data_IF_037493098100
#
_entry.id   IF_037493098100
#
_cell.length_a   1.000
_cell.length_b   1.000
_cell.length_c   1.000
_cell.angle_alpha   90.00
_cell.angle_beta   90.00
_cell.angle_gamma   90.00
#
_symmetry.space_group_name_H-M   'P 1'
#
loop_
_entity.id
_entity.type
_entity.pdbx_description
1 polymer ?
#
# COMPACT_ATOMS: atom_id res chain seq x y z
N UNK A 1 -7.71 12.85 11.20
CA UNK A 1 -8.87 11.87 11.21
C UNK A 1 -8.37 10.15 10.38
N UNK A 2 -8.13 9.60 11.78
CA UNK A 2 -7.45 8.08 11.74
C UNK A 2 -9.29 7.83 11.33
N UNK A 3 -9.23 7.18 10.17
CA UNK A 3 -10.85 6.75 9.15
C UNK A 3 -10.86 5.44 9.96
N UNK A 4 -11.60 5.13 11.34
CA UNK A 4 -12.27 4.05 10.79
C UNK A 4 -13.31 3.77 10.53
N UNK A 5 -13.78 3.73 9.15
CA UNK A 5 -14.81 3.32 8.12
C UNK A 5 -15.21 2.17 8.67
N UNK A 6 -16.22 2.78 9.54
CA UNK A 6 -17.73 1.31 10.22
C UNK A 6 -18.72 1.63 9.26
N UNK A 7 -17.94 0.64 8.03
CA UNK A 7 -19.53 0.41 7.05
C UNK A 7 -20.49 0.01 7.64
N UNK A 8 -21.49 0.62 8.31
CA UNK A 8 -22.91 0.10 8.52
C UNK A 8 -23.85 0.97 7.59
N UNK A 9 -23.81 0.33 6.24
CA UNK A 9 -25.31 0.06 5.96
C UNK A 9 -25.51 -0.63 4.70
N UNK A 10 -26.54 -1.35 4.08
CA UNK A 10 -26.29 -2.56 3.22
C UNK A 10 -26.73 -1.35 1.85
N UNK A 11 -25.76 -1.73 0.94
CA UNK A 11 -25.63 -1.65 -0.48
C UNK A 11 -26.91 -2.34 -1.04
N UNK A 12 -27.89 -1.35 -0.93
CA UNK A 12 -28.82 -2.10 -2.27
C UNK A 12 -28.38 -2.56 -3.50
N UNK A 13 -28.22 -3.55 -3.92
CA UNK A 13 -27.81 -4.34 -5.17
C UNK A 13 -28.66 -3.05 -5.86
N UNK A 14 -27.94 -2.69 -6.79
CA UNK A 14 -28.39 -2.52 -7.99
C UNK A 14 -27.02 -2.07 -9.59
N UNK A 15 -26.37 -3.04 -9.56
CA UNK A 15 -25.32 -2.86 -10.63
C UNK A 15 -25.32 -4.48 -11.00
N UNK A 16 -25.85 -4.17 -12.35
CA UNK A 16 -25.37 -5.70 -12.94
C UNK A 16 -24.20 -5.48 -13.24
N UNK A 17 -23.03 -6.33 -12.78
CA UNK A 17 -22.22 -6.95 -13.96
C UNK A 17 -20.54 -7.48 -12.74
N UNK A 18 -21.27 -7.98 -11.40
CA UNK A 18 -19.92 -8.46 -10.84
C UNK A 18 -19.95 -9.71 -11.20
N UNK A 19 -18.92 -9.73 -12.23
CA UNK A 19 -18.19 -11.11 -12.57
C UNK A 19 -17.12 -11.33 -11.08
N UNK A 20 -17.79 -12.74 -10.60
CA UNK A 20 -17.00 -13.24 -9.34
C UNK A 20 -16.40 -14.01 -10.34
N UNK A 21 -14.98 -13.82 -11.02
CA UNK A 21 -13.96 -15.09 -10.91
C UNK A 21 -14.23 -15.83 -9.76
N UNK A 22 -14.49 -16.96 -10.22
CA UNK A 22 -14.29 -18.58 -9.46
C UNK A 22 -12.76 -18.43 -9.38
N UNK A 23 -12.44 -19.09 -8.03
CA UNK A 23 -10.94 -19.43 -8.02
C UNK A 23 -10.24 -20.17 -9.46
N UNK A 24 -10.97 -20.85 -9.51
CA UNK A 24 -10.76 -22.13 -11.12
C UNK A 24 -9.86 -21.22 -12.07
N UNK A 25 -10.70 -20.23 -12.45
CA UNK A 25 -10.54 -19.10 -13.71
C UNK A 25 -8.99 -18.57 -13.18
N UNK A 26 -8.88 -18.03 -12.38
CA UNK A 26 -7.52 -17.23 -11.87
C UNK A 26 -6.24 -18.54 -11.92
N UNK A 27 -7.01 -19.69 -11.12
CA UNK A 27 -5.69 -20.63 -11.31
C UNK A 27 -5.81 -21.65 -13.06
N UNK A 28 -7.00 -21.04 -13.85
CA UNK A 28 -6.58 -21.19 -14.88
C UNK A 28 -5.89 -20.74 -15.64
N UNK A 29 -5.88 -19.11 -15.75
CA UNK A 29 -4.87 -18.10 -16.24
C UNK A 29 -3.63 -18.44 -15.65
N UNK A 30 -3.62 -18.71 -14.45
CA UNK A 30 -2.19 -19.15 -14.01
C UNK A 30 -1.08 -20.21 -14.68
N UNK A 31 -2.20 -21.41 -15.17
CA UNK A 31 -2.50 -22.95 -16.00
C UNK A 31 -1.58 -22.27 -17.17
N UNK A 32 -1.86 -20.85 -18.38
CA UNK A 32 -1.37 -20.55 -19.02
C UNK A 32 -0.10 -19.72 -18.91
N UNK A 33 -0.06 -19.59 -18.22
CA UNK A 33 1.22 -18.27 -18.32
C UNK A 33 1.99 -18.81 -17.48
N UNK A 34 1.82 -19.72 -16.79
CA UNK A 34 3.65 -20.39 -16.01
C UNK A 34 3.81 -21.85 -16.74
N UNK A 35 4.57 -21.81 -17.35
CA UNK A 35 5.33 -23.14 -18.41
C UNK A 35 6.06 -24.03 -17.13
N UNK A 36 6.05 -23.66 -15.88
CA UNK A 36 6.56 -24.54 -14.78
C UNK A 36 4.97 -25.07 -14.04
N UNK A 37 4.09 -24.71 -14.77
CA UNK A 37 2.43 -25.23 -13.88
C UNK A 37 2.00 -26.68 -15.07
N UNK A 38 2.64 -26.85 -16.35
CA UNK A 38 1.73 -28.08 -16.94
C UNK A 38 2.41 -28.97 -17.34
N UNK A 39 2.53 -30.02 -16.82
CA UNK A 39 2.54 -31.20 -17.81
C UNK A 39 1.69 -32.05 -17.04
N UNK A 40 0.09 -32.22 -18.05
CA UNK A 40 -0.69 -32.93 -17.68
C UNK A 40 -0.29 -34.74 -18.15
N UNK A 41 -0.18 -35.59 -17.34
CA UNK A 41 0.18 -36.78 -18.61
C UNK A 41 -1.48 -37.22 -17.91
N UNK A 42 -1.89 -38.10 -18.95
CA UNK A 42 -3.34 -38.47 -18.73
C UNK A 42 -3.32 -39.68 -17.75
N UNK A 43 -4.04 -39.77 -17.09
CA UNK A 43 -4.72 -40.72 -16.15
C UNK A 43 -3.85 -40.87 -14.52
N UNK A 44 -4.06 -39.82 -13.66
CA UNK A 44 -3.91 -39.86 -12.33
C UNK A 44 -3.47 -38.22 -11.88
N UNK A 45 -4.43 -37.52 -11.52
CA UNK A 45 -4.58 -36.71 -10.34
C UNK A 45 -3.21 -36.57 -9.43
N UNK A 46 -2.02 -36.56 -9.93
CA UNK A 46 -0.92 -36.61 -9.10
C UNK A 46 -0.61 -34.94 -8.79
N UNK A 47 -1.01 -34.34 -8.07
CA UNK A 47 -0.10 -32.96 -7.89
C UNK A 47 0.84 -32.61 -7.62
N UNK A 48 1.93 -32.57 -9.08
CA UNK A 48 3.07 -32.38 -9.18
C UNK A 48 3.40 -31.31 -8.26
N UNK A 49 3.66 -31.53 -7.11
CA UNK A 49 4.73 -30.42 -6.47
C UNK A 49 6.07 -30.63 -7.04
N UNK A 50 6.44 -29.21 -7.27
CA UNK A 50 8.11 -28.72 -7.70
C UNK A 50 8.64 -29.33 -6.49
N UNK A 51 8.82 -30.69 -6.28
CA UNK A 51 10.15 -30.94 -5.12
C UNK A 51 11.24 -30.93 -6.06
N UNK A 52 12.28 -29.98 -6.36
CA UNK A 52 13.63 -29.87 -6.03
C UNK A 52 13.91 -30.22 -4.77
N UNK A 53 14.23 -31.37 -4.07
CA UNK A 53 14.25 -31.83 -3.07
C UNK A 53 14.04 -30.78 -1.71
N UNK A 54 12.58 -31.02 -0.96
CA UNK A 54 12.23 -30.49 0.54
C UNK A 54 12.52 -28.97 0.47
N UNK A 55 12.17 -28.11 -0.74
CA UNK A 55 12.69 -26.34 -0.29
C UNK A 55 11.33 -25.74 -0.49
N UNK A 56 10.43 -25.65 0.35
CA UNK A 56 9.21 -24.39 -0.32
C UNK A 56 9.52 -23.23 0.51
N UNK A 57 8.62 -22.68 -0.35
CA UNK A 57 8.43 -21.56 0.03
C UNK A 57 7.86 -20.55 0.84
N UNK A 58 8.02 -19.57 1.80
CA UNK A 58 7.80 -19.79 3.07
C UNK A 58 7.62 -18.18 3.43
N UNK A 59 6.73 -17.54 3.64
CA UNK A 59 6.08 -16.06 4.07
C UNK A 59 5.99 -15.95 5.61
N UNK A 60 6.34 -15.23 6.45
CA UNK A 60 5.96 -14.88 7.90
C UNK A 60 5.59 -13.33 7.68
N UNK A 61 5.16 -12.95 8.21
CA UNK A 61 5.01 -11.45 8.60
C UNK A 61 3.12 -10.78 8.65
N UNK A 62 3.08 -9.60 9.21
CA UNK A 62 1.81 -8.93 9.25
C UNK A 62 1.13 -7.83 8.31
N UNK A 63 -0.12 -7.79 8.61
CA UNK A 63 -0.80 -7.09 7.35
C UNK A 63 -2.06 -6.56 8.06
N UNK A 64 -2.53 -5.70 7.33
CA UNK A 64 -3.68 -4.66 7.61
C UNK A 64 -5.04 -6.08 8.29
N UNK A 65 -4.86 -6.85 7.89
CA UNK A 65 -6.04 -7.56 8.04
C UNK A 65 -6.32 -7.65 9.17
N UNK A 66 -5.06 -8.11 10.27
CA UNK A 66 -5.09 -8.53 11.48
C UNK A 66 -4.40 -7.32 12.34
N UNK A 67 -3.85 -7.03 12.07
CA UNK A 67 -3.48 -4.95 13.25
C UNK A 67 -4.41 -3.56 12.85
N UNK A 68 -3.65 -2.74 13.69
CA UNK A 68 -4.42 -2.12 13.45
C UNK A 68 -2.72 -1.10 13.06
N UNK A 69 -2.41 0.37 12.82
CA UNK A 69 -1.71 0.80 12.13
C UNK A 69 -0.55 0.99 13.47
N UNK A 70 -0.79 1.17 14.25
CA UNK A 70 -0.46 1.47 15.49
C UNK A 70 1.04 -0.10 15.48
N UNK A 71 -0.35 -1.19 15.78
CA UNK A 71 0.86 -2.29 15.64
C UNK A 71 1.59 -2.38 14.51
N UNK A 72 1.49 -2.53 13.07
CA UNK A 72 1.76 -2.43 12.21
C UNK A 72 3.21 -1.58 12.16
N UNK A 73 3.21 -0.84 12.88
CA UNK A 73 4.61 0.29 12.57
C UNK A 73 5.48 0.01 13.89
N UNK A 74 5.04 -1.25 14.38
CA UNK A 74 6.11 -1.67 15.32
C UNK A 74 6.88 -2.36 14.50
N UNK A 75 6.41 -3.08 13.22
CA UNK A 75 7.14 -4.00 12.86
C UNK A 75 7.36 -3.50 11.30
N UNK A 76 7.52 -2.24 11.32
CA UNK A 76 7.81 -1.57 10.02
C UNK A 76 9.66 -1.72 9.98
N UNK A 77 10.21 -2.26 8.95
CA UNK A 77 11.85 -1.91 8.74
C UNK A 77 11.71 -0.92 7.59
N UNK A 78 12.70 -0.12 7.86
CA UNK A 78 13.26 0.66 7.38
C UNK A 78 14.24 0.04 6.26
N UNK A 79 14.60 1.40 5.01
CA UNK A 79 15.46 1.00 3.64
C UNK A 79 16.76 0.45 4.45
N UNK A 80 17.54 1.10 5.98
CA UNK A 80 18.62 1.07 5.89
C UNK A 80 18.71 -0.41 7.08
N UNK A 81 17.46 -0.75 7.59
CA UNK A 81 17.27 -2.04 8.41
C UNK A 81 17.67 -2.98 7.67
N UNK A 82 17.09 -3.22 6.01
CA UNK A 82 16.75 -4.36 5.32
C UNK A 82 18.26 -4.23 4.61
N UNK A 83 18.78 -3.18 4.38
CA UNK A 83 20.04 -3.23 3.83
C UNK A 83 21.12 -4.14 4.89
N UNK A 84 20.88 -3.73 6.16
CA UNK A 84 22.14 -4.45 7.09
C UNK A 84 21.65 -5.91 7.01
N UNK A 85 20.85 -6.42 7.04
CA UNK A 85 19.79 -7.76 7.10
C UNK A 85 20.25 -8.04 6.09
N UNK A 86 20.18 -7.81 4.46
CA UNK A 86 20.92 -8.31 3.87
C UNK A 86 22.37 -8.47 3.70
N UNK A 87 23.18 -7.56 4.10
CA UNK A 87 24.41 -7.72 4.49
C UNK A 87 24.96 -8.69 5.39
N UNK A 88 24.21 -8.87 6.43
CA UNK A 88 24.47 -9.81 7.47
C UNK A 88 25.29 -11.33 6.72
N UNK A 89 26.34 -11.55 6.95
CA UNK A 89 26.91 -12.84 6.67
C UNK A 89 26.92 -13.75 7.95
N UNK A 90 26.32 -13.72 8.74
CA UNK A 90 26.45 -14.69 10.14
C UNK A 90 26.05 -16.05 9.70
N UNK A 91 24.92 -15.87 8.56
CA UNK A 91 24.18 -17.47 8.10
C UNK A 91 22.97 -17.49 8.89
N UNK A 92 22.39 -16.67 10.26
CA UNK A 92 21.71 -16.61 10.42
C UNK A 92 20.66 -16.57 10.11
N UNK A 93 20.27 -16.11 8.96
CA UNK A 93 19.26 -15.20 8.26
C UNK A 93 19.11 -16.31 6.88
N UNK A 94 17.98 -16.63 5.95
CA UNK A 94 17.93 -17.10 4.68
C UNK A 94 18.70 -17.04 4.21
N UNK A 95 19.20 -17.68 3.00
CA UNK A 95 20.28 -16.99 1.70
C UNK A 95 19.60 -16.69 0.33
N UNK A 96 18.15 -17.46 0.72
CA UNK A 96 17.14 -16.87 -0.47
C UNK A 96 15.93 -15.95 -0.07
N UNK A 97 15.71 -14.95 -0.18
CA UNK A 97 14.81 -14.45 0.75
C UNK A 97 14.58 -12.81 0.18
N UNK A 98 13.36 -12.17 0.18
CA UNK A 98 13.37 -10.73 0.05
C UNK A 98 12.09 -10.30 1.46
N UNK A 99 12.10 -9.21 1.76
CA UNK A 99 11.48 -8.40 2.38
C UNK A 99 10.66 -7.23 1.96
N UNK A 100 9.52 -7.32 2.37
CA UNK A 100 8.58 -6.54 1.49
C UNK A 100 7.80 -5.43 3.04
N UNK A 101 8.51 -4.56 3.60
CA UNK A 101 7.76 -3.60 4.62
C UNK A 101 7.11 -2.26 4.08
N UNK A 102 5.44 -2.19 3.96
CA UNK A 102 5.22 -0.85 3.64
C UNK A 102 4.47 -0.71 4.58
N UNK A 103 3.38 0.56 4.74
CA UNK A 103 2.49 0.73 5.35
C UNK A 103 1.50 -0.16 5.61
N UNK A 104 1.48 -0.70 4.77
CA UNK A 104 -0.24 -1.88 5.12
C UNK A 104 0.80 -3.07 5.15
N UNK A 105 1.90 -3.42 5.14
CA UNK A 105 2.28 -4.93 5.55
C UNK A 105 3.87 -4.58 5.73
N UNK A 106 4.56 -6.20 6.55
CA UNK A 106 5.83 -6.13 6.81
C UNK A 106 5.80 -7.57 6.55
N UNK A 107 6.55 -8.35 5.62
CA UNK A 107 6.50 -10.00 4.79
C UNK A 107 7.45 -9.73 4.22
N UNK A 108 7.99 -11.49 5.00
CA UNK A 108 9.28 -12.18 4.69
C UNK A 108 8.78 -12.77 3.79
N UNK A 109 9.61 -13.37 2.50
CA UNK A 109 9.57 -14.57 1.43
C UNK A 109 10.97 -15.08 1.47
N UNK A 110 10.73 -16.35 2.25
CA UNK A 110 12.00 -16.98 2.04
C UNK A 110 11.93 -18.22 1.58
N UNK A 111 13.00 -18.83 1.03
CA UNK A 111 13.55 -20.21 0.13
C UNK A 111 14.20 -21.10 1.22
N UNK A 112 13.50 -22.36 1.48
CA UNK A 112 14.78 -23.20 2.14
C UNK A 112 14.64 -22.32 3.50
N UNK A 113 13.97 -21.77 4.12
CA UNK A 113 13.80 -21.11 5.87
C UNK A 113 12.79 -21.93 6.48
N UNK A 114 12.66 -22.45 7.80
CA UNK A 114 11.60 -22.70 8.53
C UNK A 114 11.44 -21.27 9.16
N UNK A 115 10.12 -21.43 9.37
CA UNK A 115 9.33 -20.16 10.45
C UNK A 115 9.77 -19.72 11.24
N UNK A 116 10.84 -20.15 12.34
CA UNK A 116 11.48 -19.83 13.34
C UNK A 116 12.62 -18.79 12.54
N UNK A 117 13.11 -19.16 11.47
CA UNK A 117 14.19 -18.41 10.79
C UNK A 117 13.71 -16.72 10.39
N UNK A 118 12.27 -16.66 10.25
CA UNK A 118 11.92 -15.54 9.76
C UNK A 118 10.93 -15.00 10.80
N UNK A 119 10.96 -15.51 11.77
CA UNK A 119 9.90 -15.07 13.04
C UNK A 119 11.00 -14.33 14.03
N UNK A 120 12.29 -15.40 14.03
CA UNK A 120 13.67 -14.25 14.80
C UNK A 120 14.28 -13.26 13.98
N UNK A 121 13.63 -13.18 12.16
CA UNK A 121 14.70 -12.42 11.85
C UNK A 121 13.04 -10.74 12.19
N UNK A 122 12.39 -10.92 12.49
CA UNK A 122 11.25 -10.14 12.43
C UNK A 122 11.45 -9.74 14.03
N UNK A 123 11.64 -10.97 14.68
CA UNK A 123 12.12 -9.85 16.70
C UNK A 123 13.18 -9.35 16.57
N UNK A 124 14.51 -9.69 16.02
CA UNK A 124 15.50 -9.20 16.23
C UNK A 124 15.02 -7.44 15.84
N UNK A 125 14.88 -7.23 14.32
CA UNK A 125 14.98 -6.31 13.65
C UNK A 125 13.79 -5.17 14.00
N UNK A 126 12.66 -5.44 14.49
CA UNK A 126 11.49 -4.92 14.92
C UNK A 126 11.39 -4.67 16.49
N UNK A 127 10.18 -3.41 17.00
CA UNK A 127 10.27 -3.10 18.37
C UNK A 127 8.64 -3.89 18.48
N UNK A 128 8.61 -5.17 17.90
CA UNK A 128 7.34 -5.74 18.33
C UNK A 128 7.71 -6.60 19.79
N UNK A 129 7.04 -6.45 20.31
CA UNK A 129 7.23 -7.88 21.65
C UNK A 129 7.05 -9.53 21.13
N UNK A 130 7.73 -10.33 21.74
CA UNK A 130 7.12 -11.62 21.64
C UNK A 130 5.96 -11.91 21.58
N UNK A 131 4.94 -11.37 22.45
CA UNK A 131 3.36 -11.49 22.25
C UNK A 131 2.82 -11.32 20.92
N UNK A 132 2.95 -9.85 20.77
CA UNK A 132 2.46 -9.42 19.67
C UNK A 132 3.19 -10.00 18.37
N UNK A 133 4.19 -10.39 18.28
CA UNK A 133 5.10 -11.70 17.03
C UNK A 133 4.47 -12.66 17.46
N UNK A 134 3.80 -13.37 18.86
CA UNK A 134 3.23 -14.57 18.64
C UNK A 134 1.62 -14.13 17.79
N UNK A 135 0.94 -12.98 18.18
CA UNK A 135 -0.26 -13.23 18.11
C UNK A 135 -0.66 -12.45 16.45
N UNK A 136 -0.02 -11.41 15.95
CA UNK A 136 -0.46 -10.83 14.71
C UNK A 136 0.64 -11.74 13.46
N UNK A 137 1.82 -12.32 13.82
CA UNK A 137 2.50 -12.58 12.56
C UNK A 137 1.61 -13.76 11.97
N UNK A 138 1.95 -13.92 10.64
CA UNK A 138 1.01 -15.32 9.86
C UNK A 138 2.18 -15.70 9.44
N UNK A 139 1.95 -17.17 9.30
CA UNK A 139 2.78 -18.27 8.30
C UNK A 139 2.17 -18.71 7.23
N UNK A 140 2.75 -18.76 6.27
CA UNK A 140 1.99 -19.82 4.83
C UNK A 140 3.39 -20.14 4.42
N UNK A 141 3.44 -21.58 4.02
CA UNK A 141 4.26 -22.52 3.65
C UNK A 141 3.58 -22.89 1.89
N UNK A 142 4.74 -23.46 0.85
CA UNK A 142 4.29 -23.78 -0.35
C UNK A 142 3.34 -23.06 -0.78
N UNK A 143 2.34 -23.63 -1.17
CA UNK A 143 1.52 -23.67 -2.29
C UNK A 143 0.79 -21.89 -2.06
N UNK A 144 0.38 -21.68 -0.15
CA UNK A 144 -0.43 -21.12 -0.07
C UNK A 144 0.94 -19.50 0.29
N UNK A 145 1.89 -19.92 0.55
CA UNK A 145 2.98 -18.72 0.27
C UNK A 145 2.72 -17.98 -0.83
N UNK A 146 3.34 -18.98 -2.18
CA UNK A 146 2.79 -18.78 -3.78
C UNK A 146 1.55 -17.94 -4.04
N UNK A 147 0.48 -18.31 -3.22
CA UNK A 147 -0.82 -17.66 -3.52
C UNK A 147 -0.65 -16.11 -3.19
N UNK A 148 -0.17 -16.25 -2.25
CA UNK A 148 -0.52 -15.26 -1.23
C UNK A 148 0.90 -13.99 -2.07
N UNK A 149 1.48 -14.57 -2.33
CA UNK A 149 2.34 -13.43 -3.28
C UNK A 149 2.02 -12.94 -4.84
N UNK A 150 1.14 -14.03 -5.13
CA UNK A 150 0.21 -13.53 -6.32
C UNK A 150 -1.11 -12.49 -6.27
N UNK A 151 -1.85 -12.84 -5.20
CA UNK A 151 -2.78 -11.76 -4.70
C UNK A 151 -2.37 -10.41 -4.12
N UNK A 152 -1.11 -10.84 -3.29
CA UNK A 152 -0.02 -8.96 -3.09
C UNK A 152 0.52 -8.59 -4.39
N UNK A 153 0.98 -9.40 -5.09
CA UNK A 153 1.22 -8.52 -6.45
C UNK A 153 0.00 -8.06 -7.54
N UNK A 154 -0.98 -8.89 -7.51
CA UNK A 154 -2.09 -8.18 -7.83
C UNK A 154 -3.06 -7.06 -7.74
N UNK A 155 -2.56 -6.90 -6.22
CA UNK A 155 -3.22 -5.81 -5.51
C UNK A 155 -4.75 -6.37 -5.03
N UNK A 156 -4.74 -7.70 -4.94
CA UNK A 156 -6.18 -8.95 -4.32
C UNK A 156 -5.93 -8.48 -2.63
N UNK A 157 -4.61 -8.54 -2.62
CA UNK A 157 -4.80 -8.16 -1.17
C UNK A 157 -4.50 -6.81 0.09
N UNK A 158 -4.36 -6.04 -1.07
CA UNK A 158 -4.37 -4.87 -0.83
C UNK A 158 -5.39 -4.08 0.39
N UNK A 159 -5.40 -3.04 1.06
CA UNK A 159 -6.08 -2.72 1.84
C UNK A 159 -7.61 -1.70 0.43
N UNK A 160 -7.18 -0.90 -0.43
CA UNK A 160 -7.51 -0.58 -1.46
C UNK A 160 -7.31 -1.48 -2.88
N UNK A 161 -8.99 -2.44 -2.76
CA UNK A 161 -8.38 -3.50 -3.90
C UNK A 161 -7.62 -2.58 -5.32
N UNK A 162 -6.97 -3.88 -5.88
CA UNK A 162 -5.91 -3.57 -7.01
C UNK A 162 -5.01 -2.17 -7.12
N UNK A 163 -4.69 -1.86 -5.64
CA UNK A 163 -3.77 -0.67 -5.42
C UNK A 163 -2.70 -1.34 -6.63
N UNK A 164 -2.03 0.21 -7.09
CA UNK A 164 -1.08 0.07 -8.32
C UNK A 164 0.23 -0.14 -7.02
N UNK A 165 0.27 0.44 -6.41
CA UNK A 165 1.93 1.21 -5.62
C UNK A 165 2.57 -0.35 -5.21
N UNK A 166 2.13 -1.09 -4.78
CA UNK A 166 2.27 -2.72 -3.85
C UNK A 166 2.95 -3.05 -4.65
N UNK A 167 2.75 -3.21 -6.89
CA UNK A 167 3.75 -3.94 -7.36
C UNK A 167 5.29 -3.04 -7.49
N UNK A 168 5.41 -1.74 -7.46
CA UNK A 168 6.35 -0.84 -7.39
C UNK A 168 7.44 -0.81 -5.80
N UNK A 169 6.44 -1.20 -4.96
CA UNK A 169 7.06 -1.50 -3.87
C UNK A 169 7.56 -2.92 -4.12
N UNK A 170 6.94 -4.06 -4.31
CA UNK A 170 7.76 -5.35 -4.67
C UNK A 170 8.95 -5.23 -5.54
N UNK A 171 8.65 -5.02 -6.27
CA UNK A 171 9.94 -4.76 -7.21
C UNK A 171 10.70 -4.12 -7.19
N UNK A 172 11.56 -2.80 -6.17
CA UNK A 172 11.89 -2.12 -5.39
C UNK A 172 12.67 -3.53 -4.50
N UNK A 173 11.54 -3.70 -3.63
CA UNK A 173 12.08 -4.83 -2.91
C UNK A 173 12.93 -6.12 -2.82
N UNK A 174 12.55 -6.45 -3.89
CA UNK A 174 12.61 -7.43 -4.63
C UNK A 174 14.35 -7.06 -5.19
N UNK A 175 14.37 -6.67 -5.90
CA UNK A 175 15.78 -5.41 -6.56
C UNK A 175 16.71 -5.36 -5.24
N UNK A 176 16.04 -4.89 -4.36
CA UNK A 176 16.82 -4.45 -3.48
C UNK A 176 18.01 -5.99 -2.53
N UNK A 177 16.84 -7.30 -2.14
CA UNK A 177 17.58 -8.18 -1.91
C UNK A 177 18.54 -8.89 -3.28
N UNK A 178 18.11 -8.71 -4.44
CA UNK A 178 18.95 -9.23 -5.69
C UNK A 178 20.32 -8.30 -5.75
N UNK A 179 20.02 -7.65 -5.53
CA UNK A 179 21.58 -6.21 -5.39
C UNK A 179 22.60 -6.79 -4.88
N UNK A 180 22.42 -7.65 -3.20
CA UNK A 180 22.57 -8.46 -2.11
C UNK A 180 22.92 -9.78 -2.05
N UNK A 181 22.87 -9.75 -3.48
CA UNK A 181 22.95 -11.97 -3.74
C UNK A 181 22.08 -12.56 -2.93
N UNK A 182 21.24 -12.29 -2.57
CA UNK A 182 19.39 -13.18 -1.50
C UNK A 182 18.51 -13.83 -2.38
N UNK A 183 19.05 -13.71 -3.54
CA UNK A 183 18.16 -13.83 -4.40
C UNK A 183 18.46 -15.06 -5.59
N UNK A 184 17.69 -16.23 -5.74
CA UNK A 184 17.66 -17.59 -6.45
C UNK A 184 16.98 -17.72 -8.00
N UNK A 185 17.59 -18.01 -8.56
CA UNK A 185 17.57 -18.16 -10.08
C UNK A 185 15.63 -18.70 -9.90
N UNK A 186 15.54 -20.06 -8.86
CA UNK A 186 14.14 -19.99 -9.06
C UNK A 186 12.75 -18.82 -7.84
N UNK A 187 13.97 -18.04 -6.92
CA UNK A 187 12.84 -17.00 -6.14
C UNK A 187 12.61 -15.75 -7.79
N UNK A 188 13.57 -16.08 -8.94
CA UNK A 188 13.61 -14.55 -9.65
C UNK A 188 12.39 -15.47 -10.95
N UNK A 189 12.19 -16.63 -11.29
CA UNK A 189 11.04 -16.91 -11.79
C UNK A 189 10.03 -16.40 -11.30
N UNK A 190 9.71 -17.20 -9.67
CA UNK A 190 8.14 -17.15 -9.36
C UNK A 190 8.06 -15.87 -9.08
N UNK A 191 8.60 -14.22 -8.83
CA UNK A 191 8.64 -13.01 -9.14
C UNK A 191 8.02 -12.85 -10.13
N UNK A 192 8.99 -13.09 -10.89
CA UNK A 192 8.46 -12.92 -12.42
C UNK A 192 7.17 -12.96 -12.79
N UNK A 193 6.70 -14.76 -12.79
CA UNK A 193 5.40 -14.91 -13.16
C UNK A 193 4.62 -14.33 -12.29
N UNK A 194 4.48 -13.72 -10.87
CA UNK A 194 4.14 -12.77 -10.12
C UNK A 194 3.35 -11.66 -10.74
N UNK A 195 4.69 -11.08 -11.44
CA UNK A 195 4.46 -9.78 -11.87
C UNK A 195 3.82 -10.18 -13.22
N UNK A 196 4.01 -11.14 -13.85
CA UNK A 196 3.27 -11.46 -15.57
C UNK A 196 1.67 -11.55 -15.10
N UNK A 197 1.23 -12.41 -14.14
CA UNK A 197 -0.06 -12.30 -13.56
C UNK A 197 -0.95 -11.20 -13.00
N UNK A 198 0.02 -10.60 -12.34
CA UNK A 198 -0.10 -9.14 -12.31
C UNK A 198 -1.04 -8.08 -12.85
N UNK A 199 0.08 -8.28 -14.43
CA UNK A 199 -0.25 -7.41 -15.70
C UNK A 199 -1.64 -8.02 -16.17
N UNK A 200 -1.70 -9.57 -16.02
CA UNK A 200 -3.22 -10.30 -16.99
C UNK A 200 -3.81 -9.91 -16.28
N UNK A 201 -4.23 -10.12 -14.95
CA UNK A 201 -5.41 -9.35 -13.82
C UNK A 201 -5.95 -8.13 -14.56
N UNK A 202 -4.52 -7.35 -14.19
CA UNK A 202 -5.24 -5.54 -14.23
C UNK A 202 -5.59 -5.50 -15.98
N UNK A 203 -5.39 -6.41 -16.75
CA UNK A 203 -5.91 -5.95 -18.74
C UNK A 203 -6.95 -6.84 -18.73
N UNK A 204 -7.00 -7.57 -17.88
CA UNK A 204 -8.42 -8.56 -18.23
C UNK A 204 -9.50 -8.24 -17.38
N UNK A 205 -9.32 -7.20 -16.33
CA UNK A 205 -10.47 -7.08 -14.74
C UNK A 205 -10.43 -5.73 -15.00
N UNK A 206 -11.87 -4.66 -14.40
CA UNK A 206 -11.84 -3.57 -13.36
C UNK A 206 -11.23 -3.54 -12.58
N UNK A 207 -10.14 -4.42 -11.84
CA UNK A 207 -9.60 -4.58 -10.50
C UNK A 207 -8.31 -3.15 -10.72
N UNK A 208 -8.53 -2.25 -11.99
CA UNK A 208 -7.79 -1.69 -11.81
C UNK A 208 -7.55 -0.10 -13.01
N UNK A 209 -8.95 0.22 -12.91
CA UNK A 209 -9.32 1.24 -13.80
C UNK A 209 -9.09 2.86 -13.27
N UNK A 210 -7.74 2.67 -12.43
CA UNK A 210 -7.47 3.99 -11.65
C UNK A 210 -8.20 4.41 -10.64
N UNK A 211 -9.29 3.58 -10.44
CA UNK A 211 -10.18 4.14 -9.21
C UNK A 211 -10.17 3.24 -8.07
N UNK A 212 -9.48 3.06 -7.92
CA UNK A 212 -8.65 2.08 -6.45
C UNK A 212 -7.60 2.69 -5.74
N UNK A 213 -7.01 3.81 -5.61
CA UNK A 213 -5.82 4.04 -5.24
C UNK A 213 -6.50 5.10 -3.67
N UNK A 214 -5.53 5.56 -2.63
CA UNK A 214 -5.97 6.29 -1.51
C UNK A 214 -6.02 7.50 -2.13
N UNK A 215 -5.74 7.99 -3.30
CA UNK A 215 -5.50 9.36 -3.78
C UNK A 215 -7.48 9.20 -4.26
N UNK A 216 -7.65 8.04 -5.29
CA UNK A 216 -8.82 8.61 -5.38
C UNK A 216 -10.02 8.03 -4.51
N UNK A 217 -9.80 7.22 -3.64
CA UNK A 217 -11.19 6.88 -2.59
C UNK A 217 -11.52 7.95 -1.47
N UNK A 218 -9.86 9.37 -1.65
CA UNK A 218 -10.48 10.72 -1.21
C UNK A 218 -11.72 11.72 -2.19
N UNK A 219 -11.40 11.30 -3.17
CA UNK A 219 -12.22 11.96 -4.34
C UNK A 219 -13.91 11.26 -3.88
N UNK A 220 -14.02 10.18 -3.83
CA UNK A 220 -15.35 9.75 -3.47
C UNK A 220 -15.60 9.66 -2.16
N UNK A 221 -14.99 10.01 -0.91
CA UNK A 221 -14.90 10.73 -0.02
C UNK A 221 -15.59 12.24 0.25
N UNK A 222 -15.00 12.84 -0.63
CA UNK A 222 -15.64 14.14 -1.12
C UNK A 222 -16.60 14.34 -1.50
N UNK A 223 -16.87 13.46 -2.02
CA UNK A 223 -18.14 13.58 -3.07
C UNK A 223 -19.65 13.17 -2.22
N UNK A 224 -19.07 11.97 -0.91
CA UNK A 224 -19.71 11.36 -0.47
C UNK A 224 -20.50 12.80 1.24
N UNK A 225 -19.19 13.38 1.60
CA UNK A 225 -19.40 14.43 2.54
C UNK A 225 -20.06 16.02 2.23
N UNK A 226 -19.60 16.09 0.90
CA UNK A 226 -20.06 17.81 0.71
C UNK A 226 -21.12 17.36 -0.94
N UNK A 227 -21.37 16.63 -1.38
CA UNK A 227 -22.45 16.38 -2.59
C UNK A 227 -21.54 17.13 -3.41
N UNK A 228 -22.01 16.24 -4.82
CA UNK A 228 -21.21 16.30 -6.31
C UNK A 228 -21.20 17.81 -6.67
N UNK A 229 -22.04 19.05 -6.15
CA UNK A 229 -22.01 20.38 -7.40
C UNK A 229 -21.77 21.30 -6.58
N UNK A 230 -21.13 21.11 -4.85
CA UNK A 230 -20.91 22.25 -4.14
C UNK A 230 -19.20 22.24 -4.40
N UNK A 231 -18.79 23.60 -5.05
CA UNK A 231 -17.14 24.51 -5.20
C UNK A 231 -17.10 24.70 -3.68
N UNK A 232 -15.17 24.12 -3.47
CA UNK A 232 -15.04 24.38 -2.25
C UNK A 232 -13.21 24.24 -2.40
N UNK A 233 -12.86 25.29 -1.69
CA UNK A 233 -11.33 25.76 -1.37
C UNK A 233 -10.62 24.62 -0.48
N UNK A 234 -10.23 23.59 -1.15
CA UNK A 234 -8.93 22.35 -1.20
C UNK A 234 -7.46 22.99 -0.66
N UNK A 235 -7.08 22.55 0.25
CA UNK A 235 -5.37 22.96 0.41
C UNK A 235 -5.06 21.78 0.09
N UNK A 236 -3.85 21.38 -0.33
CA UNK A 236 -3.40 20.01 -0.49
C UNK A 236 -1.99 20.35 -0.12
N UNK A 237 -1.41 19.63 0.75
CA UNK A 237 -0.13 19.57 1.45
C UNK A 237 0.60 18.98 1.11
N UNK A 238 1.96 18.48 0.46
CA UNK A 238 2.56 18.18 0.01
C UNK A 238 2.60 17.50 -1.41
N UNK A 239 3.70 17.37 -2.34
CA UNK A 239 3.83 17.26 -3.81
C UNK A 239 4.29 15.84 -4.09
N UNK A 240 4.33 14.94 -3.02
CA UNK A 240 5.22 13.83 -3.34
C UNK A 240 4.11 12.76 -4.26
N UNK A 241 4.18 11.45 -4.20
CA UNK A 241 3.93 10.60 -5.01
C UNK A 241 2.73 10.69 -4.73
N UNK A 242 2.21 10.65 -3.58
CA UNK A 242 0.73 10.68 -3.37
C UNK A 242 -0.33 12.20 -3.92
N UNK A 243 0.41 12.80 -3.21
CA UNK A 243 0.57 14.08 -3.22
C UNK A 243 -0.42 14.44 -4.84
N UNK A 244 0.98 14.07 -5.47
CA UNK A 244 0.93 14.62 -7.18
C UNK A 244 -0.33 13.75 -7.57
N UNK A 245 -0.58 12.73 -7.51
CA UNK A 245 -1.94 11.54 -7.77
C UNK A 245 -2.92 12.34 -7.56
N UNK A 246 -3.39 12.31 -6.30
CA UNK A 246 -4.15 13.33 -5.83
C UNK A 246 -4.72 15.05 -6.22
N UNK A 247 -3.83 15.23 -6.64
CA UNK A 247 -3.87 16.85 -7.73
C UNK A 247 -4.46 16.48 -9.01
N UNK A 248 -4.10 15.05 -9.35
CA UNK A 248 -4.74 14.85 -11.12
C UNK A 248 -5.72 14.37 -10.69
N UNK A 249 -6.34 13.72 -9.81
CA UNK A 249 -7.65 13.34 -9.52
C UNK A 249 -8.59 14.52 -9.07
N UNK A 250 -8.19 15.07 -8.28
CA UNK A 250 -9.16 16.44 -7.73
C UNK A 250 -9.52 17.26 -9.26
N UNK A 251 -8.48 17.40 -10.41
CA UNK A 251 -8.59 18.09 -11.22
C UNK A 251 -9.51 17.67 -12.28
N UNK A 252 -9.26 16.41 -12.08
CA UNK A 252 -10.21 15.38 -13.38
C UNK A 252 -11.41 15.00 -13.11
N UNK A 253 -11.61 14.67 -11.54
CA UNK A 253 -12.90 13.97 -10.67
C UNK A 253 -14.12 15.69 -10.25
N UNK A 254 -13.12 16.29 -10.28
CA UNK A 254 -13.65 17.14 -9.30
C UNK A 254 -13.17 18.75 -9.32
N UNK A 255 -13.38 18.86 -11.05
CA UNK A 255 -12.92 20.35 -11.61
C UNK A 255 -13.43 21.77 -10.47
N UNK A 256 -14.37 21.60 -9.94
CA UNK A 256 -15.31 23.05 -9.59
C UNK A 256 -14.56 23.50 -8.49
N UNK A 257 -13.98 22.24 -8.30
CA UNK A 257 -13.13 23.26 -6.75
C UNK A 257 -11.61 24.14 -6.90
N UNK A 258 -11.70 24.88 -5.89
CA UNK A 258 -10.10 25.73 -6.09
C UNK A 258 -9.16 25.10 -4.90
N UNK A 259 -8.51 24.35 -5.96
CA UNK A 259 -7.11 23.70 -4.83
C UNK A 259 -6.25 24.51 -4.75
N UNK A 260 -5.42 24.43 -4.00
CA UNK A 260 -4.18 25.53 -3.63
C UNK A 260 -3.26 24.26 -2.71
N UNK A 261 -2.24 24.53 -3.66
CA UNK A 261 -0.72 23.65 -3.09
C UNK A 261 0.16 24.34 -2.65
N UNK A 262 0.44 23.53 -1.25
CA UNK A 262 1.10 23.85 -0.55
C UNK A 262 2.91 22.61 -0.62
N UNK A 263 3.86 23.52 -0.99
CA UNK A 263 4.85 22.14 -0.57
C UNK A 263 5.59 22.96 -0.17
N UNK A 264 6.80 22.03 0.82
CA UNK A 264 8.14 22.93 1.27
C UNK A 264 9.05 23.23 0.04
N UNK A 265 9.74 22.65 -0.94
CA UNK A 265 9.84 22.98 -1.97
C UNK A 265 9.03 23.83 -3.36
N UNK A 266 9.02 24.93 -2.78
CA UNK A 266 7.79 25.90 -3.86
C UNK A 266 8.36 26.19 -5.29
N UNK A 267 9.34 25.87 -5.95
CA UNK A 267 9.58 25.83 -7.35
C UNK A 267 8.69 24.22 -7.47
N UNK A 268 8.21 23.19 -6.95
CA UNK A 268 7.65 22.30 -7.37
C UNK A 268 6.07 22.65 -6.91
N UNK A 269 6.17 23.55 -5.82
CA UNK A 269 3.99 23.66 -6.36
C UNK A 269 4.00 24.86 -7.12
N UNK A 270 5.08 25.51 -7.72
CA UNK A 270 4.63 26.63 -8.50
C UNK A 270 4.58 25.72 -9.89
N UNK A 271 5.32 24.62 -10.18
CA UNK A 271 5.22 24.08 -11.51
C UNK A 271 4.01 23.25 -11.51
N UNK A 272 3.30 22.79 -10.55
CA UNK A 272 2.35 21.66 -9.79
C UNK A 272 1.32 23.11 -10.43
N UNK A 273 1.06 23.94 -9.73
CA UNK A 273 0.07 24.93 -10.33
C UNK A 273 0.08 25.18 -11.90
N UNK A 274 0.95 25.60 -12.54
CA UNK A 274 0.89 25.90 -13.55
C UNK A 274 0.86 24.64 -14.92
N UNK A 275 0.84 23.35 -14.09
CA UNK A 275 0.91 21.89 -14.93
C UNK A 275 -0.71 21.53 -14.42
N UNK A 276 -1.32 21.83 -13.50
CA UNK A 276 -2.60 21.71 -13.29
C UNK A 276 -3.68 23.19 -13.48
N UNK A 277 -3.40 23.65 -13.33
CA UNK A 277 -4.19 25.01 -13.55
C UNK A 277 -5.13 24.97 -12.03
N UNK A 278 -3.58 24.98 -11.16
CA UNK A 278 -4.61 25.56 -9.50
C UNK A 278 -3.57 26.55 -8.93
N UNK A 279 -3.89 27.12 -8.10
CA UNK A 279 -3.27 27.97 -6.89
C UNK A 279 -2.06 27.36 -6.22
N UNK A 280 -0.89 28.32 -6.08
CA UNK A 280 0.09 28.01 -4.83
C UNK A 280 -0.02 28.93 -4.00
N UNK A 281 0.82 28.41 -2.35
CA UNK A 281 0.84 29.59 -1.67
C UNK A 281 2.27 29.30 -1.07
N UNK A 282 2.97 30.20 -0.78
CA UNK A 282 4.67 29.67 0.05
C UNK A 282 3.91 28.78 1.43
N UNK A 283 5.05 28.11 1.56
CA UNK A 283 4.52 27.29 2.78
C UNK A 283 4.86 27.82 3.61
N UNK A 284 4.93 29.25 4.35
CA UNK A 284 4.78 29.68 5.14
C UNK A 284 3.95 30.89 5.54
N UNK A 285 2.87 30.45 4.32
CA UNK A 285 1.82 31.21 4.32
C UNK A 285 0.68 30.38 4.88
N UNK A 286 1.01 29.09 5.09
CA UNK A 286 0.36 27.73 5.25
C UNK A 286 -0.82 28.04 6.49
N UNK A 287 -1.08 29.10 7.15
CA UNK A 287 -2.05 29.59 8.28
C UNK A 287 -3.22 30.57 7.21
N UNK A 288 -2.81 31.11 6.24
CA UNK A 288 -3.47 31.77 5.79
C UNK A 288 -4.93 30.76 4.96
N UNK A 289 -3.88 29.91 4.52
CA UNK A 289 -4.00 28.64 3.51
C UNK A 289 -5.64 27.87 4.27
N UNK A 290 -5.35 27.39 5.53
CA UNK A 290 -5.91 26.99 6.22
C UNK A 290 -7.26 27.38 7.07
N UNK A 291 -6.98 28.59 6.97
CA UNK A 291 -8.14 29.77 7.63
C UNK A 291 -9.15 29.51 6.12
N UNK A 292 -8.96 29.78 5.30
CA UNK A 292 -9.53 29.89 4.17
C UNK A 292 -9.77 28.11 3.13
N UNK A 293 -9.77 27.59 3.61
CA UNK A 293 -9.63 26.06 3.18
C UNK A 293 -10.84 25.64 3.77
N UNK A 294 -11.79 24.82 3.03
CA UNK A 294 -12.54 24.05 3.54
C UNK A 294 -12.59 22.61 4.08
N UNK A 295 -11.17 22.02 3.03
CA UNK A 295 -10.61 20.47 3.27
C UNK A 295 -9.13 20.80 2.93
N UNK A 296 -8.80 20.32 4.12
CA UNK A 296 -7.37 19.77 4.19
C UNK A 296 -6.82 18.70 3.77
N UNK A 297 -6.02 18.48 2.57
CA UNK A 297 -5.46 17.02 2.31
C UNK A 297 -3.93 17.05 2.58
N UNK A 298 -3.50 16.63 3.84
CA UNK A 298 -2.09 16.53 3.86
C UNK A 298 -1.21 15.18 3.72
N UNK A 299 -0.34 15.20 2.18
CA UNK A 299 0.42 14.00 1.71
C UNK A 299 1.92 13.88 1.89
N UNK A 300 2.64 14.44 3.07
CA UNK A 300 3.67 14.61 3.24
C UNK A 300 4.27 13.52 3.65
N UNK A 301 5.76 13.74 3.23
CA UNK A 301 6.72 12.60 3.91
C UNK A 301 7.64 13.17 5.02
N UNK A 302 6.80 14.16 5.98
CA UNK A 302 7.64 14.13 6.92
C UNK A 302 7.71 13.13 8.31
N UNK A 303 8.56 12.68 9.19
CA UNK A 303 8.49 11.86 10.24
C UNK A 303 7.71 11.73 11.40
N UNK A 304 7.19 13.43 11.52
CA UNK A 304 6.42 13.57 13.05
C UNK A 304 5.45 14.14 12.25
N UNK A 305 4.60 14.53 13.28
CA UNK A 305 3.08 15.45 12.92
C UNK A 305 3.68 16.85 12.44
N UNK A 306 2.92 17.74 11.15
CA UNK A 306 3.35 18.74 11.12
C UNK A 306 2.02 19.52 10.91
N UNK A 307 1.00 19.42 11.18
CA UNK A 307 -0.09 19.97 11.49
C UNK A 307 -0.71 19.67 12.74
N UNK A 308 -0.86 20.88 13.77
CA UNK A 308 -1.84 20.33 15.18
C UNK A 308 -2.98 21.45 15.22
N UNK A 309 -3.48 20.94 16.04
CA UNK A 309 -4.49 22.06 16.41
C UNK A 309 -4.36 23.72 16.67
N UNK A 310 -3.88 24.16 16.81
CA UNK A 310 -3.00 25.59 17.23
C UNK A 310 -2.70 25.87 15.25
N UNK A 311 -2.42 25.31 14.63
CA UNK A 311 -2.19 26.06 13.34
C UNK A 311 -3.72 25.87 12.46
N UNK A 312 -4.70 25.05 12.97
CA UNK A 312 -6.06 24.77 12.89
C UNK A 312 -6.49 25.67 13.38
N UNK A 313 -6.52 26.62 13.99
CA UNK A 313 -7.45 27.58 14.70
C UNK A 313 -7.99 28.70 13.83
N UNK A 314 -9.22 29.05 14.00
CA UNK A 314 -9.87 29.64 13.62
C UNK A 314 -9.95 29.64 12.37
N UNK A 315 -9.78 28.26 11.31
CA UNK A 315 -9.88 27.67 9.98
C UNK A 315 -11.76 27.03 10.01
N UNK A 316 -11.97 27.73 8.88
CA UNK A 316 -12.96 27.04 8.50
C UNK A 316 -13.85 25.85 7.79
N UNK A 317 -11.98 24.51 8.22
CA UNK A 317 -12.05 23.35 7.76
C UNK A 317 -13.32 22.18 8.58
N UNK A 318 -13.73 21.92 7.33
CA UNK A 318 -15.04 20.97 7.66
C UNK A 318 -14.86 19.64 7.62
N UNK A 319 -13.14 19.17 6.79
CA UNK A 319 -12.86 17.45 6.47
C UNK A 319 -11.24 17.87 6.55
N UNK A 320 -10.39 16.82 7.34
CA UNK A 320 -9.27 16.85 6.91
C UNK A 320 -8.96 15.04 6.51
N UNK A 321 -8.57 14.91 5.46
CA UNK A 321 -7.76 14.17 5.20
C UNK A 321 -5.69 13.75 5.10
N UNK A 322 -5.86 12.90 5.85
CA UNK A 322 -4.34 12.62 5.75
C UNK A 322 -3.83 11.09 5.81
N UNK A 323 -3.35 11.58 4.77
CA UNK A 323 -2.70 10.03 3.62
C UNK A 323 -1.51 10.01 4.06
N UNK A 324 -0.84 10.73 5.11
CA UNK A 324 1.27 10.56 5.38
C UNK A 324 1.28 8.91 5.91
N UNK A 325 2.06 8.48 6.46
CA UNK A 325 2.64 7.77 7.08
C UNK A 325 4.03 7.73 7.36
N UNK A 326 4.53 8.15 8.89
CA UNK A 326 3.67 8.00 9.77
C UNK A 326 2.37 9.43 9.50
N UNK A 327 1.27 9.55 10.11
CA UNK A 327 0.61 10.35 10.69
C UNK A 327 1.57 11.81 10.56
N UNK A 328 0.48 12.83 10.12
CA UNK A 328 1.37 14.34 10.01
C UNK A 328 0.17 15.20 10.22
N UNK A 329 -0.80 14.71 10.88
CA UNK A 329 -1.84 15.79 11.55
C UNK A 329 -2.13 15.35 12.94
N UNK A 330 -1.94 16.35 14.09
CA UNK A 330 -1.34 15.58 15.62
C UNK A 330 -2.69 15.00 15.79
N UNK A 331 -2.90 14.12 16.84
CA UNK A 331 -4.03 13.95 17.37
C UNK A 331 -4.81 14.75 18.29
N UNK A 332 -4.55 15.97 18.86
CA UNK A 332 -4.94 16.91 19.30
C UNK A 332 -6.02 17.50 18.12
N UNK A 333 -5.74 17.46 17.21
CA UNK A 333 -6.89 17.77 15.84
C UNK A 333 -8.32 17.12 16.42
N UNK A 334 -8.17 16.28 16.38
CA UNK A 334 -9.75 15.46 16.96
C UNK A 334 -10.42 16.32 17.91
N UNK A 335 -10.08 17.26 18.83
CA UNK A 335 -10.64 18.03 19.65
C UNK A 335 -11.05 19.40 19.07
N UNK A 336 -11.41 19.81 17.79
CA UNK A 336 -11.64 21.16 17.20
C UNK A 336 -12.96 20.15 17.20
N UNK A 337 -13.85 21.20 18.06
CA UNK A 337 -15.40 20.96 17.75
C UNK A 337 -16.01 21.77 16.11
N UNK A 338 -16.73 20.57 15.66
CA UNK A 338 -17.27 20.66 14.02
C UNK A 338 -16.48 20.03 12.97
N UNK A 339 -15.08 19.71 13.12
CA UNK A 339 -14.48 18.77 12.74
C UNK A 339 -14.21 17.17 12.82
#
# INVERSE_FOLDING_TARGET
MVFRIKIQAPLKTNCHGFVIFCFSDFIHALRKSCPIYLRKEKGNTKEIFMTDGNISLIVAGVSFRKTTLEIRNKFALTSEHIKRIYADGSGKYPKDFFILSTCNRTEIYGRGANAEMLINLLAENTIATPEEISEYVFIKTGDEAAKHLFRVAAGMDSQILGDYEIIGQMKNAFNLAKTHGCISGYMEKLFNSALQSSRQVKSRTALSDGTTSVSYAVIQLLKEAIGAEASMNVCLMGLGKIGTLTLKNLKHYLPQHQVTVLNRNESKAELAAGEFDVNFAPFENQQDVFQNADVLIVATGAEQAIVSKKDLAGSKLKLIFDLSVPSNVHPDVKEIEGL
#
